data_IF_073237707644
#
_entry.id   IF_073237707644
#
_cell.length_a   1.000
_cell.length_b   1.000
_cell.length_c   1.000
_cell.angle_alpha   90.00
_cell.angle_beta   90.00
_cell.angle_gamma   90.00
#
_symmetry.space_group_name_H-M   'P 1'
#
loop_
_entity.id
_entity.type
_entity.pdbx_description
1 polymer ?
#
# COMPACT_ATOMS: atom_id res chain seq x y z
N UNK A 1 -85.45 71.61 53.20
CA UNK A 1 -84.83 72.60 52.92
C UNK A 1 -83.69 71.61 52.01
N UNK A 2 -83.80 71.54 51.17
CA UNK A 2 -82.60 70.38 50.51
C UNK A 2 -81.99 71.27 49.31
N UNK A 3 -81.00 71.85 49.27
CA UNK A 3 -79.93 72.17 48.40
C UNK A 3 -79.25 71.56 47.53
N UNK A 4 -79.83 71.60 46.21
CA UNK A 4 -79.19 71.30 44.62
C UNK A 4 -78.15 72.22 44.52
N UNK A 5 -76.67 71.37 43.97
CA UNK A 5 -75.72 71.26 43.93
C UNK A 5 -75.68 70.76 41.71
N UNK A 6 -75.76 71.77 41.45
CA UNK A 6 -75.60 71.32 39.69
C UNK A 6 -74.01 71.38 39.96
N UNK A 7 -73.59 70.63 39.06
CA UNK A 7 -72.38 69.55 38.66
C UNK A 7 -72.20 69.79 37.48
N UNK A 8 -71.39 71.22 36.72
CA UNK A 8 -71.52 71.07 35.29
C UNK A 8 -70.02 70.24 35.23
N UNK A 9 -70.27 68.70 34.40
CA UNK A 9 -69.41 68.19 34.15
C UNK A 9 -68.71 69.02 32.42
N UNK A 10 -67.73 69.31 32.68
CA UNK A 10 -66.36 69.79 31.43
C UNK A 10 -65.95 68.32 30.95
N UNK A 11 -66.64 67.44 29.72
CA UNK A 11 -65.69 66.81 28.88
C UNK A 11 -64.82 67.36 28.51
N UNK A 12 -63.69 67.02 28.87
CA UNK A 12 -62.05 67.16 27.81
C UNK A 12 -61.91 65.34 27.12
N UNK A 13 -62.19 65.96 25.94
CA UNK A 13 -61.78 64.98 24.15
C UNK A 13 -60.72 64.84 24.62
N UNK A 14 -59.90 63.47 25.06
CA UNK A 14 -58.79 62.85 25.30
C UNK A 14 -58.65 62.47 23.57
N UNK A 15 -57.89 62.79 22.81
CA UNK A 15 -57.60 62.06 21.70
C UNK A 15 -56.17 61.03 21.62
N UNK A 16 -57.15 59.79 22.08
CA UNK A 16 -55.84 58.82 21.70
C UNK A 16 -55.09 59.01 20.54
N UNK A 17 -53.60 59.43 19.99
CA UNK A 17 -53.25 58.64 18.84
C UNK A 17 -52.74 57.44 18.87
N UNK A 18 -53.04 56.50 18.76
CA UNK A 18 -52.78 55.27 18.96
C UNK A 18 -51.63 55.10 17.81
N UNK A 19 -50.38 55.10 17.95
CA UNK A 19 -48.87 54.76 17.07
C UNK A 19 -48.77 53.44 17.39
N UNK A 20 -49.32 52.73 15.92
CA UNK A 20 -49.28 51.52 16.06
C UNK A 20 -47.74 51.11 15.33
N UNK A 21 -46.52 51.02 16.06
CA UNK A 21 -45.15 50.60 15.98
C UNK A 21 -45.25 49.03 14.93
N UNK A 22 -45.09 49.51 13.75
CA UNK A 22 -44.51 48.18 12.79
C UNK A 22 -43.76 48.05 13.82
N UNK A 23 -43.39 46.92 13.95
CA UNK A 23 -42.19 46.01 14.05
C UNK A 23 -41.77 45.41 13.09
N UNK A 24 -40.67 45.29 12.31
CA UNK A 24 -40.46 44.43 11.13
C UNK A 24 -39.78 43.52 11.52
N UNK A 25 -40.09 42.24 11.60
CA UNK A 25 -39.38 41.13 11.27
C UNK A 25 -38.15 41.57 10.61
N UNK A 26 -36.81 41.70 10.85
CA UNK A 26 -35.91 41.38 10.17
C UNK A 26 -35.69 39.92 9.86
N UNK A 27 -36.01 39.51 8.68
CA UNK A 27 -35.79 38.53 8.06
C UNK A 27 -34.44 37.62 8.41
N UNK A 28 -33.83 37.01 9.49
CA UNK A 28 -32.45 36.61 9.21
C UNK A 28 -31.87 35.90 8.20
N UNK A 29 -30.85 36.28 7.40
CA UNK A 29 -31.02 35.15 6.44
C UNK A 29 -29.11 35.33 6.90
N UNK A 30 -28.31 33.59 6.18
CA UNK A 30 -29.40 32.88 6.08
C UNK A 30 -29.98 31.90 6.29
N UNK A 31 -31.08 31.47 5.88
CA UNK A 31 -32.10 30.15 6.79
C UNK A 31 -31.12 28.72 5.83
N UNK A 32 -30.68 27.82 7.07
CA UNK A 32 -30.43 27.07 6.55
C UNK A 32 -30.97 25.97 7.05
N UNK A 33 -30.97 24.69 6.36
CA UNK A 33 -31.92 23.68 6.36
C UNK A 33 -30.61 21.93 5.90
N UNK A 34 -30.55 21.65 7.33
CA UNK A 34 -29.23 20.44 7.60
C UNK A 34 -30.24 18.74 6.83
N UNK A 35 -29.60 18.60 6.08
CA UNK A 35 -29.29 17.24 6.01
C UNK A 35 -28.60 16.20 5.96
N UNK A 36 -28.88 15.00 6.22
CA UNK A 36 -27.97 13.90 6.76
C UNK A 36 -28.29 13.19 4.88
N UNK A 37 -26.34 12.49 4.90
CA UNK A 37 -25.75 11.34 3.77
C UNK A 37 -25.03 10.49 4.81
N UNK A 38 -25.29 9.42 4.51
CA UNK A 38 -24.47 8.14 4.52
C UNK A 38 -24.03 7.08 3.79
N UNK A 39 -22.82 6.76 3.79
CA UNK A 39 -22.14 5.91 3.42
C UNK A 39 -21.71 4.53 4.35
N UNK A 40 -21.63 3.48 3.53
CA UNK A 40 -21.16 1.86 4.40
C UNK A 40 -20.34 1.36 3.61
N UNK A 41 -19.16 1.02 4.24
CA UNK A 41 -17.90 0.38 3.69
C UNK A 41 -17.52 -1.20 4.15
N UNK A 42 -17.47 -2.06 3.35
CA UNK A 42 -17.51 -3.49 3.58
C UNK A 42 -16.13 -3.72 2.96
N UNK A 43 -15.89 -5.05 3.65
CA UNK A 43 -14.01 -5.14 3.71
C UNK A 43 -14.56 -5.57 2.16
N UNK A 44 -12.99 -5.79 1.21
CA UNK A 44 -13.12 -5.70 -0.73
C UNK A 44 -12.23 -6.89 -0.30
N UNK A 45 -13.02 -8.19 -0.74
CA UNK A 45 -12.70 -9.83 -1.06
C UNK A 45 -12.35 -10.09 -2.45
N UNK A 46 -12.66 -9.10 -3.20
CA UNK A 46 -13.16 -9.78 -4.53
C UNK A 46 -11.37 -9.32 -4.93
N UNK A 47 -11.17 -10.62 -5.49
CA UNK A 47 -9.80 -11.04 -6.50
C UNK A 47 -8.29 -10.69 -6.13
N UNK A 48 -7.95 -10.33 -7.19
CA UNK A 48 -5.95 -9.74 -6.76
C UNK A 48 -5.96 -8.47 -7.26
N UNK A 49 -5.52 -7.16 -7.04
CA UNK A 49 -5.36 -6.28 -7.47
C UNK A 49 -4.32 -6.64 -8.34
N UNK A 50 -4.60 -6.10 -9.97
CA UNK A 50 -3.60 -6.09 -10.78
C UNK A 50 -2.04 -5.17 -10.81
N UNK A 51 -1.28 -5.47 -11.39
CA UNK A 51 -0.33 -5.17 -11.04
C UNK A 51 -0.12 -3.74 -10.91
N UNK A 52 0.71 -3.21 -10.34
CA UNK A 52 0.93 -1.78 -11.19
C UNK A 52 2.22 -1.59 -11.07
N UNK A 53 2.33 -0.21 -11.67
CA UNK A 53 3.84 0.37 -11.54
C UNK A 53 4.68 0.68 -9.88
N UNK A 54 5.53 0.24 -10.38
CA UNK A 54 6.21 -0.12 -8.62
C UNK A 54 7.34 1.42 -8.99
N UNK A 55 7.06 2.21 -9.67
CA UNK A 55 7.60 3.88 -9.99
C UNK A 55 6.57 4.49 -9.32
N UNK A 56 5.36 4.17 -9.63
CA UNK A 56 4.29 5.32 -9.32
C UNK A 56 2.91 4.43 -9.51
N UNK A 57 2.61 3.93 -8.02
CA UNK A 57 2.01 2.35 -7.77
C UNK A 57 -0.05 3.16 -7.69
N UNK A 58 -0.42 3.64 -8.80
CA UNK A 58 -1.76 3.52 -8.87
C UNK A 58 -2.72 2.18 -9.64
N UNK A 59 -3.92 2.27 -8.13
CA UNK A 59 -4.08 0.77 -8.94
C UNK A 59 -5.18 1.33 -9.99
N UNK A 60 -5.33 2.40 -10.42
CA UNK A 60 -6.02 2.83 -11.96
C UNK A 60 -5.52 2.24 -12.92
N UNK A 61 -4.27 2.72 -12.97
CA UNK A 61 -3.47 2.52 -14.08
C UNK A 61 -2.58 1.15 -14.11
N UNK A 62 -2.83 -0.03 -13.96
CA UNK A 62 -2.40 -1.45 -13.88
C UNK A 62 -1.18 -1.48 -15.03
N UNK A 63 0.08 -2.05 -15.18
CA UNK A 63 1.16 -2.09 -15.58
C UNK A 63 0.85 -4.07 -16.26
N UNK A 64 1.33 -4.77 -17.66
CA UNK A 64 1.11 -5.60 -17.55
C UNK A 64 2.74 -6.10 -18.25
N UNK A 65 3.30 -7.22 -17.03
CA UNK A 65 4.57 -7.60 -17.38
C UNK A 65 4.68 -8.78 -18.38
N UNK A 66 5.63 -8.90 -19.10
CA UNK A 66 6.10 -9.63 -19.79
C UNK A 66 6.05 -10.71 -19.66
N UNK A 67 6.64 -11.19 -18.44
CA UNK A 67 6.91 -12.80 -18.12
C UNK A 67 5.42 -13.04 -16.74
N UNK A 68 3.93 -14.11 -17.44
CA UNK A 68 3.17 -14.17 -16.92
C UNK A 68 3.18 -14.40 -15.45
N UNK A 69 2.77 -13.74 -14.32
CA UNK A 69 2.86 -13.87 -12.91
C UNK A 69 2.40 -14.98 -12.60
N UNK A 70 3.29 -15.54 -11.24
CA UNK A 70 2.44 -16.39 -10.47
C UNK A 70 0.58 -15.84 -9.75
N UNK A 71 -0.06 -16.68 -9.92
CA UNK A 71 -1.28 -16.53 -9.31
C UNK A 71 -1.30 -15.43 -7.95
N UNK A 72 -1.94 -14.32 -7.40
CA UNK A 72 -2.23 -13.66 -6.76
C UNK A 72 -3.02 -14.38 -5.45
N UNK A 73 -2.24 -14.05 -4.03
CA UNK A 73 -2.98 -14.87 -2.99
C UNK A 73 -4.64 -14.60 -2.86
N UNK A 74 -4.95 -14.11 -3.27
CA UNK A 74 -6.32 -13.23 -3.23
C UNK A 74 -7.05 -13.09 -2.07
N UNK A 75 -8.65 -12.39 -1.61
CA UNK A 75 -8.61 -12.33 -0.34
C UNK A 75 -8.54 -10.81 0.11
N UNK A 76 -9.46 -10.13 1.13
CA UNK A 76 -9.28 -9.24 1.50
C UNK A 76 -7.35 -8.30 1.84
N UNK A 77 -6.94 -9.03 2.29
CA UNK A 77 -4.90 -8.89 2.77
C UNK A 77 -4.59 -10.02 1.48
N UNK A 78 -3.56 -9.82 0.67
CA UNK A 78 -3.09 -10.44 -0.86
C UNK A 78 -2.14 -9.92 -0.52
N UNK A 79 -1.11 -10.71 -1.15
CA UNK A 79 0.47 -10.72 -2.11
C UNK A 79 -0.57 -10.70 -3.74
N UNK A 80 -0.11 -9.76 -4.41
CA UNK A 80 -1.10 -9.80 -5.54
C UNK A 80 0.26 -9.65 -6.64
N UNK A 81 1.32 -9.96 -6.48
CA UNK A 81 2.58 -9.49 -7.46
C UNK A 81 3.59 -9.78 -6.78
N UNK A 82 4.56 -10.27 -7.78
CA UNK A 82 5.98 -10.88 -7.01
C UNK A 82 6.97 -11.32 -8.49
N UNK A 83 7.70 -10.31 -8.53
CA UNK A 83 8.97 -10.15 -9.76
C UNK A 83 9.42 -11.80 -9.22
N UNK A 84 9.98 -12.01 -10.37
CA UNK A 84 10.86 -13.37 -10.98
C UNK A 84 12.49 -12.84 -11.01
N UNK A 85 13.18 -13.00 -10.28
CA UNK A 85 14.61 -12.69 -10.49
C UNK A 85 15.27 -13.78 -11.00
N UNK A 86 16.12 -13.04 -12.44
CA UNK A 86 16.52 -13.44 -13.56
C UNK A 86 17.84 -12.92 -13.45
N UNK A 87 18.76 -13.91 -13.56
CA UNK A 87 20.79 -13.56 -13.43
C UNK A 87 20.72 -13.55 -14.97
N UNK A 88 20.16 -14.24 -15.48
CA UNK A 88 20.31 -14.20 -17.46
C UNK A 88 21.40 -15.80 -17.46
N UNK A 89 22.19 -15.42 -18.24
CA UNK A 89 23.36 -16.66 -18.89
C UNK A 89 24.61 -15.73 -18.51
N UNK A 90 25.41 -16.69 -17.40
CA UNK A 90 26.55 -16.48 -17.18
C UNK A 90 27.89 -17.44 -17.86
N UNK A 91 29.37 -16.83 -17.83
CA UNK A 91 30.22 -17.51 -18.07
C UNK A 91 30.44 -18.46 -16.74
N UNK A 92 31.01 -19.41 -16.67
CA UNK A 92 31.73 -19.76 -15.41
C UNK A 92 33.14 -19.32 -15.20
N UNK A 93 33.19 -19.22 -13.94
CA UNK A 93 34.41 -18.64 -13.17
C UNK A 93 34.79 -19.09 -12.08
N UNK A 94 36.14 -19.40 -12.73
CA UNK A 94 36.60 -19.80 -10.97
C UNK A 94 37.02 -18.72 -9.53
N UNK A 95 36.85 -17.51 -10.16
CA UNK A 95 36.78 -16.51 -8.96
C UNK A 95 35.45 -16.22 -8.58
N UNK A 96 35.60 -15.57 -7.52
CA UNK A 96 34.37 -15.12 -6.91
C UNK A 96 33.76 -13.92 -7.79
N UNK A 97 32.34 -14.34 -7.96
CA UNK A 97 31.27 -13.66 -8.47
C UNK A 97 29.99 -12.79 -8.10
N UNK A 98 29.51 -12.02 -8.52
CA UNK A 98 28.26 -11.34 -7.85
C UNK A 98 27.91 -10.67 -9.61
N UNK A 99 26.42 -11.58 -9.73
CA UNK A 99 25.20 -10.79 -10.79
C UNK A 99 24.48 -10.59 -10.31
N UNK A 100 23.54 -9.73 -11.16
CA UNK A 100 22.57 -8.93 -10.36
C UNK A 100 21.47 -9.54 -11.35
N UNK A 101 20.11 -9.71 -10.61
CA UNK A 101 19.00 -9.80 -11.68
C UNK A 101 18.61 -8.53 -12.70
N UNK A 102 18.00 -9.02 -13.35
CA UNK A 102 17.72 -7.93 -14.52
C UNK A 102 16.46 -7.07 -13.97
N UNK A 103 15.58 -6.00 -13.95
CA UNK A 103 14.37 -5.08 -14.11
C UNK A 103 13.67 -6.26 -15.02
N UNK A 104 12.08 -5.97 -14.63
CA UNK A 104 11.19 -6.58 -14.89
C UNK A 104 10.85 -5.59 -16.33
N UNK A 105 10.49 -6.42 -17.20
CA UNK A 105 10.14 -5.99 -18.85
C UNK A 105 8.41 -6.08 -18.30
N UNK A 106 8.01 -5.00 -19.29
CA UNK A 106 6.36 -4.80 -19.65
C UNK A 106 6.12 -5.08 -21.02
N UNK A 107 4.94 -5.48 -21.01
CA UNK A 107 4.84 -5.72 -23.29
C UNK A 107 4.83 -4.50 -23.57
N UNK A 108 4.85 -3.41 -22.98
CA UNK A 108 4.63 -2.10 -24.19
C UNK A 108 6.37 -2.16 -23.98
N UNK A 109 7.33 -2.80 -23.88
CA UNK A 109 8.78 -3.00 -23.94
C UNK A 109 9.73 -1.90 -22.45
N UNK A 110 8.92 -1.18 -21.75
CA UNK A 110 9.38 -0.88 -20.55
C UNK A 110 9.73 -1.08 -19.09
N UNK A 111 10.56 -1.30 -18.47
CA UNK A 111 11.43 -1.56 -17.57
C UNK A 111 11.17 -1.01 -16.64
N UNK A 112 11.12 -2.11 -15.52
CA UNK A 112 10.44 -1.65 -14.46
C UNK A 112 12.05 -1.87 -13.09
N UNK A 113 11.88 -1.32 -12.32
CA UNK A 113 12.03 -2.55 -10.77
C UNK A 113 11.53 -3.75 -10.47
N UNK A 114 12.17 -4.23 -10.32
CA UNK A 114 11.52 -5.93 -9.93
C UNK A 114 10.93 -5.36 -8.12
N UNK A 115 10.11 -6.15 -7.81
CA UNK A 115 9.32 -5.61 -6.67
C UNK A 115 8.03 -6.80 -6.36
N UNK A 116 7.75 -6.53 -5.23
CA UNK A 116 6.41 -7.81 -4.78
C UNK A 116 5.26 -6.17 -3.94
N UNK A 117 3.86 -7.04 -4.82
CA UNK A 117 2.68 -6.02 -4.27
C UNK A 117 1.60 -7.07 -3.41
N UNK A 118 1.54 -6.05 -2.22
CA UNK A 118 0.25 -6.34 -1.21
C UNK A 118 -0.83 -5.41 -1.30
N UNK A 119 -1.99 -5.97 -1.19
CA UNK A 119 -2.74 -5.14 -0.66
C UNK A 119 -3.24 -5.37 0.56
N UNK A 120 -4.44 -4.57 0.97
CA UNK A 120 -5.35 -4.54 2.45
C UNK A 120 -6.73 -3.29 2.18
N UNK A 121 -7.71 -4.73 1.87
CA UNK A 121 -9.07 -3.87 1.64
C UNK A 121 -9.65 -4.20 2.59
N UNK A 122 -9.20 -4.66 3.97
CA UNK A 122 -9.85 -5.40 5.32
C UNK A 122 -10.64 -4.16 5.71
N UNK A 123 -10.30 -2.75 5.58
CA UNK A 123 -10.74 -2.40 6.19
C UNK A 123 -11.15 -2.07 8.11
N UNK A 124 -10.29 -2.40 8.61
CA UNK A 124 -9.69 -3.25 10.17
C UNK A 124 -8.50 -2.12 10.92
N UNK A 125 -7.66 -1.84 10.03
CA UNK A 125 -6.23 -1.13 10.24
C UNK A 125 -5.36 -2.17 11.09
N UNK A 126 -5.61 -3.41 11.19
CA UNK A 126 -4.95 -4.17 11.96
C UNK A 126 -3.28 -4.32 11.89
N UNK A 127 -2.89 -4.20 10.46
CA UNK A 127 -1.32 -3.93 10.31
C UNK A 127 -1.26 -5.44 9.75
N UNK A 128 0.06 -6.22 8.99
CA UNK A 128 0.23 -6.81 8.51
C UNK A 128 1.80 -7.14 8.77
N UNK A 129 2.29 -8.17 8.16
CA UNK A 129 3.86 -8.72 8.05
C UNK A 129 3.96 -8.91 6.74
N UNK A 130 5.06 -9.10 6.32
CA UNK A 130 5.30 -9.50 5.00
C UNK A 130 6.93 -9.52 4.96
N UNK A 131 7.11 -11.43 4.92
CA UNK A 131 8.30 -11.87 4.96
C UNK A 131 8.62 -12.67 3.66
N UNK A 132 10.44 -13.34 3.69
CA UNK A 132 10.76 -13.71 2.45
C UNK A 132 11.70 -14.78 3.11
N UNK A 133 11.48 -16.06 2.52
CA UNK A 133 12.41 -17.31 2.61
C UNK A 133 12.63 -17.72 1.63
N UNK A 134 14.45 -18.16 1.25
CA UNK A 134 14.29 -19.12 0.34
C UNK A 134 14.21 -20.62 0.52
N UNK A 135 13.16 -22.08 -0.10
CA UNK A 135 13.52 -23.00 0.45
C UNK A 135 14.28 -23.59 0.50
N UNK A 136 15.34 -23.24 -0.43
CA UNK A 136 16.45 -24.43 -1.39
C UNK A 136 17.40 -23.73 -1.78
N UNK A 137 18.88 -24.16 -1.72
CA UNK A 137 19.80 -23.98 -2.31
C UNK A 137 19.46 -23.41 -3.99
N UNK A 138 20.43 -22.65 -4.97
CA UNK A 138 19.92 -22.53 -6.06
C UNK A 138 20.82 -24.26 -6.97
N UNK A 139 19.81 -25.24 -7.35
CA UNK A 139 20.36 -26.33 -8.28
C UNK A 139 19.71 -26.29 -9.31
N UNK A 140 20.75 -27.23 -10.00
CA UNK A 140 20.25 -27.80 -11.36
C UNK A 140 18.83 -28.68 -11.38
N UNK A 141 18.26 -29.01 -12.68
CA UNK A 141 17.14 -30.14 -12.36
C UNK A 141 17.45 -31.44 -11.73
N UNK A 142 19.05 -31.83 -12.02
CA UNK A 142 19.30 -33.18 -11.55
C UNK A 142 19.96 -33.00 -10.23
N UNK A 143 19.52 -31.82 -9.52
CA UNK A 143 19.84 -31.51 -7.77
C UNK A 143 21.16 -31.02 -7.52
N UNK A 144 22.21 -30.32 -8.29
CA UNK A 144 23.56 -30.01 -8.18
C UNK A 144 23.21 -28.88 -7.82
N UNK A 145 23.85 -28.39 -6.75
CA UNK A 145 23.89 -27.77 -5.24
C UNK A 145 24.85 -26.08 -6.10
N UNK A 146 24.19 -24.95 -5.92
CA UNK A 146 25.22 -24.15 -6.38
C UNK A 146 25.54 -23.76 -5.05
N UNK A 147 26.91 -24.36 -4.33
CA UNK A 147 27.30 -24.44 -2.70
C UNK A 147 27.89 -23.18 -2.96
N UNK A 148 27.14 -21.96 -1.54
CA UNK A 148 27.98 -21.20 -1.33
C UNK A 148 27.31 -19.85 -1.92
N UNK A 149 26.60 -20.24 -2.75
CA UNK A 149 25.88 -19.16 -3.35
C UNK A 149 24.58 -18.26 -2.56
N UNK A 150 24.89 -17.21 -2.17
CA UNK A 150 24.05 -16.33 -1.24
C UNK A 150 23.32 -14.91 -2.17
N UNK A 151 21.79 -15.20 -2.13
CA UNK A 151 20.79 -14.25 -2.66
C UNK A 151 20.65 -13.21 -1.43
N UNK A 152 20.97 -11.81 -1.63
CA UNK A 152 21.00 -10.46 -0.90
C UNK A 152 20.18 -9.43 -1.77
N UNK A 153 18.89 -8.78 -1.31
CA UNK A 153 18.23 -8.23 -1.28
C UNK A 153 18.95 -6.53 -0.91
N UNK A 154 18.84 -5.41 -1.90
CA UNK A 154 19.30 -4.35 -0.88
C UNK A 154 18.01 -3.25 -1.93
N UNK A 155 18.44 -1.77 -1.29
CA UNK A 155 17.32 -0.50 -1.65
C UNK A 155 16.03 -1.09 -1.71
N UNK A 156 15.60 -1.31 -0.55
CA UNK A 156 14.23 -2.31 -0.71
C UNK A 156 13.38 -1.02 -0.04
N UNK A 157 12.66 -0.83 -0.57
CA UNK A 157 11.76 0.80 -0.87
C UNK A 157 9.89 0.31 -0.55
N UNK A 158 9.13 0.42 0.77
CA UNK A 158 7.46 0.24 0.33
C UNK A 158 7.30 1.99 -0.52
N UNK A 159 6.64 1.54 -1.71
CA UNK A 159 5.87 2.94 -1.71
C UNK A 159 4.11 2.79 -2.28
N UNK A 160 3.67 3.59 -1.55
CA UNK A 160 1.87 3.97 -2.24
C UNK A 160 1.28 5.32 -2.64
N UNK A 161 0.72 5.06 -2.86
CA UNK A 161 -0.33 6.62 -3.22
C UNK A 161 -0.93 6.59 -1.98
N UNK A 162 -1.60 5.65 -0.98
CA UNK A 162 -2.22 5.74 0.38
C UNK A 162 -1.42 7.14 1.08
N UNK A 163 -2.63 8.01 1.79
CA UNK A 163 -1.53 9.13 2.48
C UNK A 163 -0.62 8.92 3.58
N UNK A 164 0.93 9.16 3.56
CA UNK A 164 1.95 8.70 4.39
C UNK A 164 1.41 8.64 5.56
N UNK A 165 0.39 9.07 6.16
CA UNK A 165 0.13 8.49 7.34
C UNK A 165 0.07 7.09 7.81
N UNK A 166 -0.39 6.27 6.87
CA UNK A 166 0.15 5.18 6.93
C UNK A 166 0.49 3.99 6.60
N UNK A 167 1.80 4.79 6.41
CA UNK A 167 3.01 4.00 5.60
C UNK A 167 3.54 2.52 7.02
N UNK A 168 4.20 1.76 6.42
CA UNK A 168 4.54 0.57 7.55
C UNK A 168 5.59 1.14 8.24
N UNK A 169 5.51 0.77 9.68
CA UNK A 169 6.97 1.62 10.26
C UNK A 169 7.88 0.92 10.37
N UNK A 170 7.97 -0.35 9.40
CA UNK A 170 9.50 -1.07 9.57
C UNK A 170 9.45 -1.45 7.70
N UNK A 171 10.49 -0.78 7.21
CA UNK A 171 10.63 -1.36 5.50
C UNK A 171 12.25 -1.58 6.02
N UNK A 172 12.36 -3.06 5.84
CA UNK A 172 14.02 -3.27 5.68
C UNK A 172 14.17 -3.28 4.42
N UNK A 173 15.96 -2.04 4.32
CA UNK A 173 16.17 -1.66 2.93
C UNK A 173 17.29 -2.93 2.39
N UNK A 174 17.23 -4.14 3.03
CA UNK A 174 18.32 -5.12 2.99
C UNK A 174 17.75 -6.20 3.46
N UNK A 175 17.95 -7.32 3.16
CA UNK A 175 17.74 -8.77 2.95
C UNK A 175 18.89 -9.73 2.50
N UNK A 176 19.03 -10.91 3.21
CA UNK A 176 19.93 -11.67 2.95
C UNK A 176 19.27 -12.72 3.46
N UNK A 177 19.23 -13.49 2.18
CA UNK A 177 18.84 -14.93 2.60
C UNK A 177 19.73 -16.22 3.04
N UNK A 178 18.96 -17.09 3.77
CA UNK A 178 19.78 -18.17 3.79
C UNK A 178 18.91 -19.92 3.43
N UNK A 179 19.73 -20.07 2.49
CA UNK A 179 18.63 -21.59 1.92
C UNK A 179 18.45 -21.75 3.04
N UNK A 180 17.09 -22.79 2.97
CA UNK A 180 16.24 -23.49 3.44
C UNK A 180 16.11 -22.92 5.54
N UNK A 181 16.51 -21.62 5.32
CA UNK A 181 16.63 -20.76 6.79
C UNK A 181 15.31 -20.17 7.33
N UNK A 182 15.08 -19.69 7.68
CA UNK A 182 13.34 -18.84 8.81
C UNK A 182 13.55 -18.00 7.26
N UNK A 183 12.24 -17.16 7.79
CA UNK A 183 11.40 -16.26 7.35
C UNK A 183 12.33 -14.95 7.42
N UNK A 184 13.02 -14.21 6.51
CA UNK A 184 13.39 -12.90 7.06
C UNK A 184 12.35 -11.92 6.77
N UNK A 185 12.13 -10.86 7.68
CA UNK A 185 11.27 -9.79 7.77
C UNK A 185 11.59 -8.86 6.49
N UNK A 186 10.43 -8.41 5.74
CA UNK A 186 10.55 -7.40 4.54
C UNK A 186 10.16 -6.39 4.99
N UNK A 187 8.49 -6.30 5.56
CA UNK A 187 7.88 -4.94 5.54
C UNK A 187 7.01 -5.21 7.15
N UNK A 188 6.63 -4.35 7.96
CA UNK A 188 6.08 -4.59 9.63
C UNK A 188 5.13 -3.20 9.66
N UNK A 189 4.30 -3.78 8.89
CA UNK A 189 2.90 -2.39 9.01
C UNK A 189 2.15 -2.53 10.34
N UNK A 190 2.86 -2.35 11.36
CA UNK A 190 2.19 -1.51 12.97
C UNK A 190 0.31 -1.43 12.78
N UNK A 191 -0.49 -2.14 13.80
CA UNK A 191 -2.07 -1.38 14.03
C UNK A 191 -2.28 0.12 13.38
N UNK A 192 -2.90 0.24 12.48
CA UNK A 192 -3.05 1.56 12.35
C UNK A 192 -2.42 2.06 10.68
N UNK A 193 -1.61 0.77 10.06
CA UNK A 193 -0.85 1.37 9.43
C UNK A 193 -1.07 0.36 7.77
N UNK A 194 -0.25 0.40 6.85
CA UNK A 194 -0.24 -0.71 5.80
C UNK A 194 -1.35 -0.50 4.86
N UNK A 195 -2.84 0.10 5.33
CA UNK A 195 -3.89 0.56 4.42
C UNK A 195 -3.89 0.35 3.03
N UNK A 196 -4.53 -0.50 2.39
CA UNK A 196 -4.28 0.13 0.86
C UNK A 196 -3.71 -0.81 -0.31
N UNK A 197 -3.18 -0.34 -0.92
CA UNK A 197 -1.97 -1.15 -2.15
C UNK A 197 -0.25 -0.84 -2.04
N UNK A 198 0.63 -1.34 -1.38
CA UNK A 198 1.61 -1.35 -1.31
C UNK A 198 2.33 -1.86 -2.44
N UNK A 199 3.86 -1.35 -2.50
CA UNK A 199 4.73 -1.80 -3.41
C UNK A 199 5.98 -2.03 -2.70
N UNK A 200 6.83 -3.54 -2.49
CA UNK A 200 8.07 -2.96 -1.96
C UNK A 200 8.88 -3.65 -3.34
N UNK A 201 9.68 -2.35 -3.72
CA UNK A 201 10.15 -2.73 -4.70
C UNK A 201 12.11 -2.16 -4.49
N UNK A 202 12.82 -3.46 -5.33
CA UNK A 202 14.69 -2.88 -4.67
C UNK A 202 14.81 -2.01 -6.45
N UNK A 203 15.45 -0.95 -5.00
CA UNK A 203 15.51 0.39 -6.49
C UNK A 203 14.15 0.94 -6.42
N UNK A 204 14.46 2.43 -6.88
CA UNK A 204 13.51 3.41 -7.59
C UNK A 204 13.46 3.60 -8.76
N UNK A 205 13.64 2.85 -9.56
CA UNK A 205 13.90 3.05 -10.74
C UNK A 205 14.58 2.14 -11.69
N UNK A 206 14.81 1.70 -12.70
CA UNK A 206 15.60 1.13 -13.72
C UNK A 206 16.68 1.11 -13.05
N UNK A 207 17.67 1.41 -13.43
CA UNK A 207 19.43 2.04 -13.19
C UNK A 207 19.48 1.95 -11.55
N UNK A 208 18.96 1.90 -10.99
CA UNK A 208 18.85 1.75 -9.40
C UNK A 208 18.43 0.08 -8.89
N UNK A 209 17.86 -0.23 -10.16
CA UNK A 209 17.19 -1.99 -9.91
C UNK A 209 18.65 -2.92 -10.21
N UNK A 210 19.69 -1.96 -10.98
CA UNK A 210 20.34 -2.62 -11.65
C UNK A 210 21.26 -3.81 -10.99
N UNK A 211 21.42 -3.29 -9.79
CA UNK A 211 22.58 -3.63 -8.49
C UNK A 211 21.71 -4.08 -7.15
N UNK A 212 20.59 -4.07 -7.36
CA UNK A 212 19.60 -4.03 -6.24
C UNK A 212 19.44 -5.29 -5.44
N UNK A 213 19.23 -6.31 -6.58
CA UNK A 213 18.82 -7.90 -6.24
C UNK A 213 20.32 -8.66 -6.52
N UNK A 214 21.32 -9.12 -5.66
CA UNK A 214 22.85 -9.49 -6.04
C UNK A 214 22.45 -11.23 -5.82
N UNK A 215 23.06 -12.06 -6.44
CA UNK A 215 23.56 -13.10 -6.53
C UNK A 215 25.09 -13.81 -6.51
N UNK A 216 25.50 -14.00 -4.80
CA UNK A 216 27.09 -13.86 -4.69
C UNK A 216 27.34 -15.79 -5.18
N UNK A 217 27.86 -15.69 -5.93
CA UNK A 217 28.47 -17.09 -6.00
C UNK A 217 30.14 -17.21 -5.85
N UNK A 218 30.60 -17.91 -4.85
CA UNK A 218 31.67 -18.15 -4.81
C UNK A 218 33.06 -19.23 -5.84
N UNK A 219 34.09 -18.79 -6.25
CA UNK A 219 34.60 -19.36 -7.41
C UNK A 219 34.71 -20.80 -7.04
N UNK A 220 35.28 -21.16 -5.88
CA UNK A 220 35.44 -22.59 -5.74
C UNK A 220 33.80 -23.51 -5.49
N UNK A 221 32.93 -22.83 -5.70
CA UNK A 221 31.67 -23.51 -5.67
C UNK A 221 32.02 -24.32 -7.07
N UNK A 222 31.67 -26.03 -7.12
CA UNK A 222 31.31 -26.50 -8.57
C UNK A 222 30.49 -25.67 -9.33
N UNK A 223 30.09 -25.62 -10.68
CA UNK A 223 29.33 -24.70 -11.32
C UNK A 223 29.10 -25.63 -12.84
N UNK A 224 28.17 -26.32 -13.16
CA UNK A 224 27.94 -26.96 -14.25
C UNK A 224 27.13 -25.95 -15.51
N UNK A 225 27.47 -26.30 -16.81
CA UNK A 225 26.58 -25.41 -17.79
C UNK A 225 25.38 -25.96 -17.41
N UNK A 226 24.27 -25.21 -16.93
CA UNK A 226 23.36 -25.76 -16.86
C UNK A 226 22.78 -24.75 -15.88
N UNK A 227 20.95 -24.69 -16.20
CA UNK A 227 20.65 -23.72 -14.98
C UNK A 227 20.19 -24.30 -13.99
N UNK A 228 20.27 -23.42 -12.82
CA UNK A 228 20.23 -23.53 -11.83
C UNK A 228 19.04 -22.41 -11.08
N UNK A 229 17.94 -23.57 -10.47
CA UNK A 229 17.32 -22.39 -10.19
C UNK A 229 16.82 -22.39 -8.50
N UNK A 230 16.37 -21.84 -7.83
CA UNK A 230 15.74 -21.74 -6.45
C UNK A 230 14.46 -21.32 -6.10
N UNK A 231 13.39 -21.11 -5.16
CA UNK A 231 11.56 -21.26 -5.02
C UNK A 231 12.23 -20.11 -3.78
N UNK A 232 11.61 -18.67 -4.24
CA UNK A 232 11.37 -17.67 -2.90
C UNK A 232 9.94 -17.90 -2.73
N UNK A 233 9.70 -17.97 -1.28
CA UNK A 233 8.27 -18.26 -0.38
C UNK A 233 8.43 -16.64 0.38
N UNK A 234 7.17 -15.59 -0.19
CA UNK A 234 6.89 -14.43 0.12
C UNK A 234 5.91 -15.03 0.87
N UNK A 235 5.75 -14.60 2.40
CA UNK A 235 4.93 -15.25 3.42
C UNK A 235 4.00 -13.43 3.65
N UNK A 236 2.98 -13.32 3.99
CA UNK A 236 1.91 -12.21 4.40
C UNK A 236 0.84 -12.48 5.90
N UNK A 237 1.34 -11.90 6.51
CA UNK A 237 0.79 -12.75 8.08
C UNK A 237 -0.26 -11.02 8.27
N UNK A 238 -1.16 -11.63 9.24
CA UNK A 238 -2.18 -10.50 9.53
C UNK A 238 -1.50 -10.80 11.11
N UNK A 239 -1.96 -9.59 11.52
CA UNK A 239 -1.26 -9.02 12.65
C UNK A 239 -2.72 -9.02 13.42
N UNK A 240 -3.36 -10.45 13.81
CA UNK A 240 -4.69 -10.39 14.86
C UNK A 240 -4.12 -9.73 16.40
N UNK A 241 -4.79 -8.74 16.20
CA UNK A 241 -4.60 -8.16 18.19
C UNK A 241 -5.62 -9.52 18.98
N UNK A 242 -5.06 -10.46 19.55
CA UNK A 242 -6.11 -11.09 20.26
C UNK A 242 -5.46 -10.50 21.92
#
# INVERSE_FOLDING_TARGET
MKKEIVLTATTMLFSMVASTTFVSATEVYPKEYNTEGTITFEAGDEGVTPPVDPENPDPNKPVDPSDPPSPGTGGALSIDYGSKFKFGTQKISTADKTYYAAADVMNDGSRKPTYVQVTDRRGTLSGWKLSVSQSEQFKTASGDELVGAQLKFTKGQAVSLVDPTYTPQTVNSELTLTPGGNNTLAINAKSGTGVGTWVYRFGANENENQDAVQLSVPGKSVKLAQQYSTKLVWTLEDKVHI
#
